data_IF_752775262300
#
_entry.id   IF_752775262300
#
_cell.length_a   1.000
_cell.length_b   1.000
_cell.length_c   1.000
_cell.angle_alpha   90.00
_cell.angle_beta   90.00
_cell.angle_gamma   90.00
#
_symmetry.space_group_name_H-M   'P 1'
#
loop_
_entity.id
_entity.type
_entity.pdbx_description
1 polymer ?
#
# COMPACT_ATOMS: atom_id res chain seq x y z
N UNK A 1 12.80 8.49 -30.03
CA UNK A 1 12.68 9.17 -28.65
C UNK A 1 10.89 9.12 -28.80
N UNK A 2 10.15 9.95 -30.10
CA UNK A 2 8.49 9.91 -29.83
C UNK A 2 7.98 8.93 -30.25
N UNK A 3 8.88 7.71 -30.94
CA UNK A 3 8.45 6.67 -31.21
C UNK A 3 7.98 5.58 -30.60
N UNK A 4 9.24 5.54 -29.49
CA UNK A 4 9.46 4.55 -28.27
C UNK A 4 8.57 4.76 -27.11
N UNK A 5 7.90 6.14 -27.21
CA UNK A 5 7.02 7.09 -26.44
C UNK A 5 5.40 6.91 -26.49
N UNK A 6 5.38 6.80 -27.74
CA UNK A 6 3.61 6.76 -28.33
C UNK A 6 3.66 4.97 -28.55
N UNK A 7 4.41 4.16 -28.59
CA UNK A 7 4.46 2.38 -28.69
C UNK A 7 4.47 2.01 -26.86
N UNK A 8 4.90 2.95 -25.94
CA UNK A 8 4.79 2.68 -24.46
C UNK A 8 3.36 3.18 -24.37
N UNK A 9 2.95 3.73 -24.58
CA UNK A 9 1.65 4.30 -24.21
C UNK A 9 1.02 3.71 -24.71
N UNK A 10 0.59 3.42 -25.62
CA UNK A 10 -0.32 2.33 -26.12
C UNK A 10 -0.21 0.96 -25.72
N UNK A 11 0.92 0.44 -25.46
CA UNK A 11 0.81 -0.55 -24.88
C UNK A 11 0.88 -0.84 -23.52
N UNK A 12 0.72 0.36 -22.79
CA UNK A 12 0.62 0.38 -21.40
C UNK A 12 -1.34 1.07 -21.46
N UNK A 13 -1.50 1.41 -22.02
CA UNK A 13 -2.79 1.80 -22.33
C UNK A 13 -3.91 0.84 -22.59
N UNK A 14 -3.29 -0.03 -23.69
CA UNK A 14 -4.17 -1.18 -24.14
C UNK A 14 -4.21 -1.69 -22.62
N UNK A 15 -3.08 -2.47 -21.93
CA UNK A 15 -3.04 -3.44 -20.79
C UNK A 15 -3.92 -2.55 -19.63
N UNK A 16 -4.18 -0.93 -19.39
CA UNK A 16 -4.89 -0.40 -18.52
C UNK A 16 -6.50 -0.66 -18.81
N UNK A 17 -6.91 -0.80 -20.26
CA UNK A 17 -8.17 -0.95 -20.40
C UNK A 17 -8.70 -2.18 -20.36
N UNK A 18 -7.94 -3.34 -20.87
CA UNK A 18 -8.20 -5.04 -20.86
C UNK A 18 -8.68 -4.81 -19.09
N UNK A 19 -7.42 -4.56 -18.27
CA UNK A 19 -7.81 -4.49 -16.47
C UNK A 19 -8.65 -4.05 -16.05
N UNK A 20 -9.29 -3.01 -16.70
CA UNK A 20 -9.98 -2.25 -16.39
C UNK A 20 -11.90 -3.01 -16.54
N UNK A 21 -11.36 -3.26 -17.94
CA UNK A 21 -12.82 -4.03 -18.33
C UNK A 21 -13.22 -5.06 -17.47
N UNK A 22 -11.88 -6.18 -17.34
CA UNK A 22 -11.86 -7.38 -16.78
C UNK A 22 -12.77 -7.14 -15.14
N UNK A 23 -12.18 -6.21 -14.66
CA UNK A 23 -12.22 -5.63 -13.44
C UNK A 23 -13.59 -5.64 -13.00
N UNK A 24 -14.10 -4.68 -13.84
CA UNK A 24 -15.92 -4.72 -13.82
C UNK A 24 -16.90 -5.52 -14.48
N UNK A 25 -16.27 -6.54 -15.58
CA UNK A 25 -17.13 -7.30 -15.76
C UNK A 25 -17.08 -8.69 -15.10
N UNK A 26 -16.34 -8.70 -14.07
CA UNK A 26 -15.71 -10.04 -13.76
C UNK A 26 -15.66 -9.91 -12.39
N UNK A 27 -14.72 -9.36 -11.83
CA UNK A 27 -14.29 -9.52 -10.62
C UNK A 27 -15.36 -8.30 -9.39
N UNK A 28 -15.79 -7.22 -9.85
CA UNK A 28 -16.25 -6.45 -9.09
C UNK A 28 -17.96 -7.13 -8.96
N UNK A 29 -18.37 -7.96 -9.87
CA UNK A 29 -19.39 -9.14 -10.03
C UNK A 29 -19.71 -9.82 -9.46
N UNK A 30 -18.22 -10.79 -9.65
CA UNK A 30 -18.38 -11.69 -8.51
C UNK A 30 -18.43 -10.94 -7.02
N UNK A 31 -17.79 -10.13 -6.57
CA UNK A 31 -17.15 -9.88 -5.31
C UNK A 31 -18.70 -9.00 -4.83
N UNK A 32 -20.00 -8.49 -5.49
CA UNK A 32 -21.37 -8.00 -5.22
C UNK A 32 -22.10 -8.80 -4.99
N UNK A 33 -21.84 -9.99 -6.12
CA UNK A 33 -22.96 -11.35 -5.84
C UNK A 33 -22.45 -11.81 -4.31
N UNK A 34 -20.82 -11.87 -3.86
CA UNK A 34 -20.73 -12.45 -2.59
C UNK A 34 -21.29 -11.48 -1.73
N UNK A 35 -21.46 -10.23 -1.73
CA UNK A 35 -22.32 -9.31 -0.96
C UNK A 35 -23.86 -9.42 -1.02
N UNK A 36 -23.56 -9.84 -2.09
CA UNK A 36 -25.68 -9.34 -1.72
C UNK A 36 -26.56 -10.96 -1.53
N UNK A 37 -25.80 -12.17 -1.10
CA UNK A 37 -25.88 -13.07 -0.93
C UNK A 37 -25.40 -13.66 0.63
N UNK A 38 -25.69 -12.51 1.36
CA UNK A 38 -24.97 -12.31 2.94
C UNK A 38 -23.70 -13.49 3.11
N UNK A 39 -23.05 -13.60 2.04
CA UNK A 39 -21.99 -14.41 2.59
C UNK A 39 -21.05 -13.30 3.64
N UNK A 40 -20.19 -14.14 4.54
CA UNK A 40 -19.43 -13.54 5.35
C UNK A 40 -18.26 -13.25 4.12
N UNK A 41 -17.87 -11.38 4.22
CA UNK A 41 -16.82 -11.37 2.68
C UNK A 41 -15.60 -11.52 3.86
N UNK A 42 -14.54 -12.29 3.47
CA UNK A 42 -13.32 -12.44 4.61
C UNK A 42 -12.49 -11.25 3.72
N UNK A 43 -10.68 -11.33 4.88
CA UNK A 43 -10.27 -10.80 4.75
C UNK A 43 -9.12 -10.75 3.21
N UNK A 44 -9.50 -12.04 2.98
CA UNK A 44 -8.55 -12.38 1.30
C UNK A 44 -9.73 -12.24 0.46
N UNK A 45 -11.01 -11.41 0.75
CA UNK A 45 -11.28 -11.45 -0.69
C UNK A 45 -11.70 -9.73 -0.78
N UNK A 46 -11.45 -9.24 -0.20
CA UNK A 46 -10.78 -7.36 0.06
C UNK A 46 -9.68 -7.64 -0.33
N UNK A 47 -8.45 -8.19 0.06
CA UNK A 47 -7.60 -8.28 -0.56
C UNK A 47 -7.32 -8.58 -2.34
N UNK A 48 -8.36 -9.67 -2.61
CA UNK A 48 -8.03 -10.31 -4.37
C UNK A 48 -8.84 -8.83 -4.90
N UNK A 49 -9.82 -7.93 -3.97
CA UNK A 49 -10.22 -7.14 -5.04
C UNK A 49 -9.58 -6.03 -5.26
N UNK A 50 -9.19 -5.87 -3.72
CA UNK A 50 -7.81 -4.48 -4.01
C UNK A 50 -6.89 -4.85 -5.17
N UNK A 51 -6.36 -5.67 -4.79
CA UNK A 51 -5.46 -6.44 -6.29
C UNK A 51 -5.82 -6.16 -7.43
N UNK A 52 -6.97 -7.05 -7.71
CA UNK A 52 -7.96 -6.72 -9.12
C UNK A 52 -7.72 -4.98 -9.49
N UNK A 53 -8.06 -4.34 -8.35
CA UNK A 53 -8.45 -3.02 -8.82
C UNK A 53 -7.03 -2.07 -9.14
N UNK A 54 -6.28 -2.22 -8.33
CA UNK A 54 -4.91 -2.11 -8.36
C UNK A 54 -3.83 -2.33 -9.71
N UNK A 55 -4.63 -3.91 -10.05
CA UNK A 55 -3.68 -4.19 -11.37
C UNK A 55 -4.23 -3.59 -12.37
N UNK A 56 -5.27 -2.69 -12.74
CA UNK A 56 -5.65 -1.37 -13.47
C UNK A 56 -4.04 -0.54 -13.70
N UNK A 57 -3.64 -0.21 -12.38
CA UNK A 57 -2.42 1.08 -12.44
C UNK A 57 -1.30 0.46 -12.17
N UNK A 58 -0.74 -0.32 -11.55
CA UNK A 58 0.01 -1.25 -11.12
C UNK A 58 0.98 -2.21 -11.78
N UNK A 59 1.71 -2.63 -11.47
CA UNK A 59 2.88 -4.25 -11.84
C UNK A 59 1.67 -4.86 -11.10
N UNK A 60 2.31 -6.36 -11.68
CA UNK A 60 1.57 -7.36 -10.82
C UNK A 60 1.32 -7.25 -9.46
N UNK A 61 0.60 -7.10 -8.64
CA UNK A 61 0.77 -7.77 -7.25
C UNK A 61 1.01 -8.48 -6.81
N UNK A 62 2.37 -9.14 -5.52
CA UNK A 62 2.43 -9.57 -4.92
C UNK A 62 1.85 -10.03 -3.55
N UNK A 63 1.39 -11.71 -3.39
CA UNK A 63 0.92 -11.51 -1.93
C UNK A 63 1.94 -11.68 -0.77
N UNK A 64 1.62 -10.98 0.26
CA UNK A 64 2.55 -11.05 1.45
C UNK A 64 2.98 -12.16 1.95
N UNK A 65 2.29 -13.46 1.33
CA UNK A 65 2.33 -15.14 1.72
C UNK A 65 3.79 -15.10 1.03
N UNK A 66 3.90 -14.34 0.04
CA UNK A 66 5.44 -14.58 -0.55
C UNK A 66 6.40 -14.14 -0.49
N UNK A 67 6.26 -12.86 0.21
CA UNK A 67 7.20 -11.95 1.04
C UNK A 67 7.54 -11.28 1.79
N UNK A 68 7.17 -12.18 3.07
CA UNK A 68 7.77 -12.02 4.50
C UNK A 68 9.14 -12.14 4.74
N UNK A 69 9.68 -10.76 5.45
CA UNK A 69 11.03 -10.83 5.84
C UNK A 69 11.03 -11.54 7.31
N UNK A 70 12.56 -11.54 7.97
CA UNK A 70 12.69 -11.49 9.03
C UNK A 70 13.45 -11.09 9.07
N UNK A 71 13.88 -10.15 10.51
CA UNK A 71 14.45 -9.50 11.09
C UNK A 71 15.30 -9.68 12.33
N UNK A 72 16.82 -9.70 13.20
CA UNK A 72 16.27 -9.92 14.29
C UNK A 72 16.66 -8.30 15.01
N UNK A 73 15.54 -8.02 16.23
CA UNK A 73 15.23 -6.58 16.60
C UNK A 73 15.76 -7.08 18.56
N UNK A 74 16.61 -6.54 18.78
CA UNK A 74 17.25 -6.36 20.43
C UNK A 74 17.01 -8.17 20.74
N UNK A 75 17.66 -8.83 20.13
CA UNK A 75 17.27 -10.42 20.46
C UNK A 75 16.40 -11.70 20.28
N UNK A 76 15.02 -10.12 19.59
CA UNK A 76 13.67 -10.89 19.50
C UNK A 76 13.85 -11.38 17.36
N UNK A 77 13.13 -12.65 16.93
CA UNK A 77 13.25 -12.47 15.54
C UNK A 77 11.38 -11.87 15.31
N UNK A 78 11.31 -10.94 14.59
CA UNK A 78 10.13 -10.24 14.21
C UNK A 78 10.27 -10.96 12.75
N UNK A 79 8.94 -11.47 12.60
CA UNK A 79 8.62 -11.70 11.07
C UNK A 79 7.91 -10.46 10.94
N UNK A 80 8.10 -9.73 9.52
CA UNK A 80 6.95 -8.72 8.80
C UNK A 80 6.77 -8.48 7.58
N UNK A 81 6.02 -8.20 7.29
CA UNK A 81 5.45 -8.18 5.35
C UNK A 81 4.09 -7.66 5.57
N UNK A 82 4.23 -6.85 4.50
CA UNK A 82 3.01 -6.30 3.95
C UNK A 82 2.16 -7.30 2.87
N UNK A 83 1.15 -6.90 3.15
CA UNK A 83 -0.17 -8.39 2.84
C UNK A 83 -0.33 -8.31 1.26
N UNK A 84 0.42 -7.04 0.59
CA UNK A 84 0.60 -6.72 -0.51
C UNK A 84 1.89 -6.34 -0.84
N UNK A 85 2.68 -6.73 -1.75
CA UNK A 85 3.81 -5.70 -2.20
C UNK A 85 3.83 -5.61 -3.83
N UNK A 86 4.11 -4.19 -4.25
CA UNK A 86 4.55 -4.14 -5.51
C UNK A 86 5.74 -3.82 -5.90
N UNK A 87 6.13 -4.60 -6.33
CA UNK A 87 8.12 -4.51 -6.56
C UNK A 87 8.09 -4.04 -7.77
N UNK A 88 9.10 -3.30 -8.33
CA UNK A 88 9.85 -3.15 -9.79
C UNK A 88 10.49 -5.02 -10.02
N UNK A 89 9.73 -4.98 -11.34
CA UNK A 89 10.55 -6.25 -12.08
C UNK A 89 12.35 -5.94 -12.44
N UNK A 90 13.12 -7.07 -11.86
CA UNK A 90 14.31 -6.98 -11.71
C UNK A 90 15.03 -6.42 -10.75
N UNK A 91 14.31 -5.23 -9.63
CA UNK A 91 14.62 -4.51 -8.61
C UNK A 91 14.42 -5.21 -7.39
N UNK A 92 15.27 -5.46 -6.26
CA UNK A 92 15.08 -6.16 -4.63
C UNK A 92 14.14 -4.58 -4.25
N UNK A 93 13.86 -3.21 -4.69
CA UNK A 93 13.29 -2.61 -3.90
C UNK A 93 11.82 -2.37 -4.59
N UNK A 94 10.87 -2.13 -3.37
CA UNK A 94 8.94 -1.98 -3.58
C UNK A 94 9.12 -0.67 -3.52
N UNK A 95 8.11 -0.42 -4.32
CA UNK A 95 7.39 1.14 -4.76
C UNK A 95 6.34 1.18 -4.12
N UNK A 96 5.44 0.04 -3.31
CA UNK A 96 4.33 0.55 -2.55
C UNK A 96 4.31 -0.92 -2.18
N UNK A 97 4.02 -0.71 -0.33
CA UNK A 97 3.20 -1.76 0.70
C UNK A 97 1.99 -1.62 0.68
N UNK A 98 1.08 -2.70 0.93
CA UNK A 98 -0.38 -2.34 1.10
C UNK A 98 -0.56 -3.45 2.31
N UNK A 99 -1.06 -3.15 3.39
CA UNK A 99 -1.52 -3.37 4.47
C UNK A 99 -2.92 -3.71 4.76
N UNK A 100 -3.59 -4.94 4.80
CA UNK A 100 -4.92 -4.88 4.28
C UNK A 100 -5.50 -5.64 6.16
N UNK A 101 -6.24 -4.25 6.52
CA UNK A 101 -6.42 -4.75 7.36
C UNK A 101 -8.02 -5.27 7.45
N UNK A 102 -8.61 -6.59 8.30
CA UNK A 102 -9.61 -7.13 8.51
C UNK A 102 -10.69 -6.77 9.47
N UNK A 103 -11.80 -6.36 8.56
CA UNK A 103 -13.18 -5.99 8.69
C UNK A 103 -13.96 -7.10 10.06
N UNK A 104 -13.24 -7.19 11.41
CA UNK A 104 -13.67 -8.00 12.32
C UNK A 104 -14.04 -7.18 13.60
N UNK A 105 -14.92 -7.31 14.19
CA UNK A 105 -15.73 -7.45 15.37
C UNK A 105 -15.09 -6.28 15.93
N UNK A 106 -13.89 -6.40 16.20
CA UNK A 106 -13.10 -5.32 17.20
C UNK A 106 -12.78 -3.77 16.01
N UNK A 107 -12.76 -3.75 15.24
CA UNK A 107 -12.52 -2.94 14.09
C UNK A 107 -13.71 -2.30 13.77
N UNK A 108 -15.36 -2.45 14.22
CA UNK A 108 -16.37 -1.94 13.87
C UNK A 108 -16.39 -0.57 13.83
N UNK A 109 -15.91 0.53 15.14
CA UNK A 109 -15.78 1.52 15.12
C UNK A 109 -14.68 2.14 14.68
N UNK A 110 -14.12 1.49 13.82
CA UNK A 110 -13.20 1.98 12.80
C UNK A 110 -13.79 2.50 11.38
N UNK A 111 -15.20 1.26 11.06
CA UNK A 111 -16.00 1.68 10.06
C UNK A 111 -16.93 2.43 10.42
N UNK A 112 -17.54 3.13 11.49
CA UNK A 112 -18.63 3.83 11.96
C UNK A 112 -17.86 5.05 11.97
N UNK A 113 -16.56 5.27 12.32
CA UNK A 113 -15.68 6.81 11.96
C UNK A 113 -15.43 7.20 10.90
N UNK A 114 -14.87 5.94 10.07
CA UNK A 114 -14.98 6.27 8.47
C UNK A 114 -16.50 6.94 8.29
N UNK A 115 -17.17 5.92 7.91
CA UNK A 115 -18.39 6.28 7.42
C UNK A 115 -19.72 7.63 8.04
N UNK A 116 -18.84 7.90 8.76
CA UNK A 116 -19.54 9.01 9.89
C UNK A 116 -18.43 10.78 9.29
N UNK A 117 -17.43 9.96 7.73
CA UNK A 117 -16.73 11.36 7.91
C UNK A 117 -15.59 11.81 8.84
N UNK A 118 -16.19 11.16 9.89
CA UNK A 118 -14.65 11.94 10.83
C UNK A 118 -13.23 11.59 10.63
N UNK A 119 -13.15 12.06 9.98
CA UNK A 119 -11.22 11.92 9.19
C UNK A 119 -10.36 11.97 10.14
N UNK A 120 -10.42 13.00 10.78
CA UNK A 120 -9.77 12.93 11.94
C UNK A 120 -9.61 11.80 13.35
N UNK A 121 -10.68 11.40 13.63
CA UNK A 121 -10.88 10.17 14.26
C UNK A 121 -10.50 8.66 13.90
N UNK A 122 -10.02 8.44 12.48
CA UNK A 122 -10.26 7.47 12.01
C UNK A 122 -8.70 6.74 12.39
N UNK A 123 -7.58 7.21 12.56
CA UNK A 123 -6.88 7.06 13.19
C UNK A 123 -6.65 6.72 15.13
N UNK A 124 -7.58 7.61 15.73
CA UNK A 124 -7.43 7.37 16.90
C UNK A 124 -8.72 6.10 16.68
N UNK A 125 -8.94 5.21 16.11
CA UNK A 125 -10.11 4.23 15.94
C UNK A 125 -9.40 2.81 15.12
N UNK A 126 -8.18 3.05 14.72
CA UNK A 126 -7.57 2.05 14.20
C UNK A 126 -6.76 1.60 15.81
N UNK A 127 -6.77 0.14 16.40
CA UNK A 127 -5.45 -0.39 17.54
C UNK A 127 -4.75 0.11 17.21
N UNK A 128 -3.92 0.88 18.79
CA UNK A 128 -2.67 1.11 18.80
C UNK A 128 -1.55 -0.10 18.19
N UNK A 129 -2.15 -1.11 18.14
CA UNK A 129 -1.52 -2.93 17.91
C UNK A 129 -1.19 -2.83 16.49
N UNK A 130 -2.17 -2.27 15.39
CA UNK A 130 -2.17 -1.85 13.98
C UNK A 130 -1.45 -1.07 13.79
N UNK A 131 -1.86 0.36 14.39
CA UNK A 131 -0.43 1.34 13.88
C UNK A 131 0.83 0.55 14.36
N UNK A 132 1.15 0.56 15.71
CA UNK A 132 3.04 0.06 15.62
C UNK A 132 3.03 -1.23 14.55
N UNK A 133 2.16 -2.15 14.34
CA UNK A 133 2.76 -2.65 13.23
C UNK A 133 3.01 -1.89 12.05
N UNK A 134 2.21 -1.57 11.30
CA UNK A 134 2.07 -0.66 10.40
C UNK A 134 3.45 0.12 10.05
N UNK A 135 3.57 1.08 11.18
CA UNK A 135 4.69 1.98 11.46
C UNK A 135 6.21 0.74 11.65
N UNK A 136 6.22 -0.34 12.16
CA UNK A 136 7.68 -0.55 12.36
C UNK A 136 7.62 -1.46 10.52
N UNK A 137 6.32 -2.19 10.16
CA UNK A 137 6.39 -2.58 8.62
C UNK A 137 7.18 -1.43 7.87
N UNK A 138 6.37 -0.69 7.56
CA UNK A 138 7.36 0.72 6.57
C UNK A 138 8.82 1.06 7.24
N UNK A 139 8.68 1.18 8.57
CA UNK A 139 10.66 1.63 8.85
C UNK A 139 11.42 0.64 8.48
N UNK A 140 11.18 -1.04 8.75
CA UNK A 140 11.82 -2.23 8.04
C UNK A 140 12.33 -2.03 6.72
N UNK A 141 10.89 -1.42 5.67
CA UNK A 141 10.66 -1.54 4.27
C UNK A 141 11.37 -0.09 3.80
N UNK A 142 11.65 0.41 4.52
CA UNK A 142 11.98 2.17 4.21
C UNK A 142 13.13 1.90 3.38
N UNK A 143 14.46 1.11 3.70
CA UNK A 143 15.88 0.92 2.94
C UNK A 143 15.44 0.49 1.78
N UNK A 144 14.69 -0.69 1.31
CA UNK A 144 14.43 -1.20 0.54
C UNK A 144 12.86 -0.56 -0.88
N UNK A 145 12.40 0.89 0.09
CA UNK A 145 11.78 1.53 -0.88
C UNK A 145 12.58 2.64 -2.11
N UNK A 146 11.48 2.39 -3.09
CA UNK A 146 12.18 3.47 -4.13
C UNK A 146 12.09 4.71 -3.74
N UNK A 147 11.19 5.14 -2.59
CA UNK A 147 11.38 6.34 -1.98
C UNK A 147 12.21 6.87 -0.70
N UNK A 148 13.25 6.00 -0.91
CA UNK A 148 14.20 5.85 0.24
C UNK A 148 14.81 7.56 0.07
N UNK A 149 14.97 8.35 1.61
CA UNK A 149 14.50 7.28 3.01
C UNK A 149 13.59 7.59 3.46
N UNK A 150 12.00 7.80 2.72
CA UNK A 150 11.15 7.42 2.88
C UNK A 150 10.25 6.29 2.20
N UNK A 151 8.97 5.71 2.77
CA UNK A 151 8.47 5.13 2.20
C UNK A 151 7.05 4.87 2.26
N UNK A 152 6.20 4.69 1.08
CA UNK A 152 4.73 4.83 0.56
C UNK A 152 4.16 3.31 0.87
N UNK A 153 2.93 3.81 2.00
CA UNK A 153 2.07 2.46 1.96
C UNK A 153 0.37 2.25 1.63
N UNK A 154 -0.47 1.59 1.61
CA UNK A 154 -1.52 1.81 1.94
C UNK A 154 -2.43 0.99 2.92
N UNK A 155 -2.74 1.49 3.67
CA UNK A 155 -4.16 0.76 4.66
C UNK A 155 -5.42 0.61 3.99
N UNK A 156 -5.28 -1.01 3.85
CA UNK A 156 -6.87 -1.38 3.29
C UNK A 156 -7.92 -1.53 4.42
N UNK A 157 -9.19 -0.86 4.84
CA UNK A 157 -10.24 -1.55 5.49
C UNK A 157 -11.17 -1.82 4.67
N UNK A 158 -11.86 -3.06 4.34
CA UNK A 158 -12.98 -3.04 3.13
C UNK A 158 -12.56 -2.75 1.91
N UNK A 159 -13.65 -1.55 1.59
CA UNK A 159 -13.10 -1.47 0.17
C UNK A 159 -12.73 0.63 0.37
N UNK A 160 -12.29 0.89 1.77
CA UNK A 160 -11.51 1.93 1.65
C UNK A 160 -10.08 1.94 1.76
N UNK A 161 -9.51 2.32 1.61
CA UNK A 161 -7.91 2.89 1.31
C UNK A 161 -8.03 4.41 1.97
N UNK A 162 -6.62 4.32 2.68
CA UNK A 162 -6.09 5.36 3.38
C UNK A 162 -4.25 5.33 2.80
N UNK A 163 -4.02 6.30 2.29
CA UNK A 163 -2.43 6.36 0.97
C UNK A 163 -1.67 6.71 2.62
N UNK A 164 -0.61 6.21 3.05
CA UNK A 164 0.43 6.22 3.84
C UNK A 164 1.52 6.78 3.43
N UNK A 165 2.46 8.24 3.92
CA UNK A 165 3.91 8.12 3.68
C UNK A 165 4.55 8.06 4.78
N UNK A 166 5.68 7.35 5.41
CA UNK A 166 6.70 7.38 6.34
C UNK A 166 7.38 7.87 6.08
N UNK A 167 7.90 9.33 6.60
CA UNK A 167 9.37 10.34 6.42
C UNK A 167 10.45 9.66 7.67
N UNK A 168 11.72 8.99 6.68
CA UNK A 168 12.15 8.67 8.01
C UNK A 168 13.44 9.67 8.00
N UNK A 169 13.78 10.25 9.24
CA UNK A 169 15.20 11.05 8.76
C UNK A 169 16.47 10.03 8.41
N UNK A 170 17.11 10.58 7.86
CA UNK A 170 18.53 10.12 7.28
C UNK A 170 19.39 9.30 8.09
N UNK A 171 19.24 10.34 9.45
CA UNK A 171 20.17 9.94 10.52
C UNK A 171 19.40 8.65 11.27
N UNK A 172 18.14 8.62 11.20
CA UNK A 172 17.32 7.44 12.00
C UNK A 172 17.60 6.28 10.59
N UNK A 173 17.38 6.54 9.50
CA UNK A 173 18.37 5.27 8.70
C UNK A 173 19.59 4.99 8.95
N UNK A 174 20.37 5.37 8.98
CA UNK A 174 21.99 5.08 9.02
C UNK A 174 22.30 4.83 10.65
N UNK A 175 21.33 5.28 11.60
CA UNK A 175 21.22 4.50 12.93
C UNK A 175 20.61 2.67 13.15
N UNK A 176 19.59 3.30 12.45
CA UNK A 176 19.24 1.82 12.33
C UNK A 176 20.35 0.31 11.15
N UNK A 177 21.03 1.07 10.76
CA UNK A 177 22.18 0.98 9.85
C UNK A 177 23.09 0.22 10.28
N UNK A 178 23.53 0.78 11.69
CA UNK A 178 24.90 0.13 12.24
C UNK A 178 25.21 -0.65 13.42
N UNK A 179 23.54 -1.13 12.99
CA UNK A 179 23.24 -1.83 14.66
C UNK A 179 23.14 -1.17 16.16
N UNK A 180 23.52 0.07 16.32
CA UNK A 180 23.90 1.06 17.19
C UNK A 180 22.32 1.09 18.24
N UNK A 181 23.11 -0.03 19.40
CA UNK A 181 22.17 -0.12 20.77
C UNK A 181 21.65 1.57 21.17
N UNK A 182 21.68 2.55 20.63
CA UNK A 182 21.41 3.54 21.00
C UNK A 182 20.70 4.60 19.89
N UNK A 183 19.56 4.07 19.60
CA UNK A 183 18.15 5.10 19.56
C UNK A 183 17.87 6.10 20.27
N UNK A 184 19.17 7.12 20.36
CA UNK A 184 18.36 8.20 21.34
C UNK A 184 17.10 8.75 21.20
N UNK A 185 16.65 9.80 22.09
CA UNK A 185 15.08 10.36 21.69
C UNK A 185 14.91 11.10 21.05
N UNK A 186 15.88 11.32 20.22
CA UNK A 186 16.04 12.22 18.77
C UNK A 186 15.78 12.08 17.25
N UNK A 187 15.47 10.62 17.43
CA UNK A 187 15.30 10.01 16.13
C UNK A 187 14.16 9.98 16.17
N UNK A 188 13.13 10.40 15.39
CA UNK A 188 11.53 9.93 15.00
C UNK A 188 11.25 9.93 13.62
N UNK A 189 10.33 8.99 13.33
CA UNK A 189 9.65 9.11 11.92
C UNK A 189 8.29 9.82 11.88
N UNK A 190 7.88 9.89 11.01
CA UNK A 190 6.61 10.49 10.89
C UNK A 190 5.74 10.08 9.42
N UNK A 191 4.95 9.23 10.16
CA UNK A 191 3.92 8.98 9.10
C UNK A 191 2.59 9.90 8.80
N UNK A 192 2.57 10.55 7.79
CA UNK A 192 1.48 11.13 7.30
C UNK A 192 0.23 10.08 6.27
N UNK A 193 -0.80 10.33 6.64
CA UNK A 193 -2.21 9.71 6.19
C UNK A 193 -2.65 10.94 5.29
N UNK A 194 -3.39 9.92 4.45
CA UNK A 194 -4.67 10.80 4.17
C UNK A 194 -5.90 10.59 4.53
N UNK A 195 -7.36 11.31 4.28
CA UNK A 195 -8.18 11.00 4.50
C UNK A 195 -8.51 9.20 3.65
N UNK A 196 -9.38 8.51 4.36
CA UNK A 196 -10.24 7.29 3.82
C UNK A 196 -10.74 7.62 2.35
N UNK A 197 -10.45 6.69 1.32
CA UNK A 197 -10.93 6.80 0.14
C UNK A 197 -12.07 5.22 -0.37
N UNK A 198 -12.89 5.58 -0.62
CA UNK A 198 -13.73 4.21 -0.79
C UNK A 198 -13.82 4.05 -2.17
N UNK A 199 -12.80 3.05 -2.68
CA UNK A 199 -12.87 2.83 -4.46
C UNK A 199 -13.55 2.14 -4.64
N UNK A 200 -14.88 2.01 -4.27
CA UNK A 200 -16.08 1.53 -5.00
C UNK A 200 -17.37 2.93 -4.63
N UNK A 201 -16.68 3.88 -4.74
CA UNK A 201 -17.26 5.26 -4.98
C UNK A 201 -16.74 5.94 -6.09
N UNK A 202 -18.03 6.34 -7.32
CA UNK A 202 -17.11 6.81 -7.77
C UNK A 202 -16.54 8.42 -7.76
N UNK A 203 -16.86 9.08 -6.51
CA UNK A 203 -16.45 10.55 -6.17
C UNK A 203 -14.54 9.88 -5.77
N UNK A 204 -14.37 9.15 -5.42
CA UNK A 204 -13.53 8.91 -4.57
C UNK A 204 -12.22 8.35 -5.44
N UNK A 205 -12.83 7.19 -6.44
CA UNK A 205 -12.13 6.92 -7.92
C UNK A 205 -11.59 7.97 -8.64
N UNK A 206 -12.43 9.47 -8.48
CA UNK A 206 -12.02 10.00 -9.46
C UNK A 206 -10.56 11.01 -8.20
N UNK A 207 -10.91 10.98 -7.74
CA UNK A 207 -9.67 11.37 -6.23
C UNK A 207 -8.63 10.52 -6.77
N UNK A 208 -8.41 9.27 -6.52
CA UNK A 208 -7.48 8.45 -6.41
C UNK A 208 -6.68 7.44 -7.52
N UNK A 209 -7.57 7.88 -8.67
CA UNK A 209 -7.04 7.47 -9.98
C UNK A 209 -6.06 8.34 -10.76
N UNK A 210 -5.16 9.33 -10.61
CA UNK A 210 -4.36 10.07 -10.96
C UNK A 210 -3.11 9.64 -9.84
N UNK A 211 -3.12 9.80 -8.54
CA UNK A 211 -2.34 8.83 -7.59
C UNK A 211 -2.10 7.86 -7.93
N UNK A 212 -2.84 6.69 -8.25
CA UNK A 212 -2.27 5.32 -8.50
C UNK A 212 -1.89 5.46 -9.88
N UNK A 213 -2.40 6.15 -10.55
CA UNK A 213 -1.91 6.20 -12.29
C UNK A 213 -0.11 6.69 -12.37
N UNK A 214 0.65 7.67 -11.07
CA UNK A 214 1.81 8.31 -11.19
C UNK A 214 2.50 7.06 -10.80
N UNK A 215 2.30 6.18 -9.32
CA UNK A 215 2.52 5.42 -8.61
C UNK A 215 2.94 4.65 -9.84
N UNK A 216 2.05 4.01 -10.40
CA UNK A 216 2.35 2.45 -11.57
C UNK A 216 3.16 3.19 -12.65
N UNK A 217 2.99 4.36 -13.04
CA UNK A 217 4.12 5.01 -13.97
C UNK A 217 5.34 5.25 -13.35
N UNK A 218 5.78 5.74 -12.01
CA UNK A 218 6.87 5.73 -11.63
C UNK A 218 7.34 3.91 -11.27
N UNK A 219 6.45 2.95 -11.18
CA UNK A 219 7.00 2.22 -11.17
C UNK A 219 7.30 0.89 -12.28
N UNK A 220 7.23 0.99 -13.37
CA UNK A 220 7.00 0.81 -14.91
C UNK A 220 8.09 1.16 -15.50
N UNK A 221 8.65 2.96 -15.01
CA UNK A 221 9.40 3.82 -15.68
C UNK A 221 10.92 3.25 -15.30
N UNK A 222 12.34 3.70 -16.58
CA UNK A 222 13.36 3.01 -15.87
C UNK A 222 14.05 3.99 -15.45
N UNK A 223 13.37 5.35 -14.79
CA UNK A 223 13.67 6.11 -13.93
C UNK A 223 14.68 5.95 -12.96
N UNK A 224 15.61 6.11 -12.71
CA UNK A 224 16.41 6.39 -11.05
C UNK A 224 16.32 8.11 -10.78
N UNK A 225 15.07 7.55 -10.10
CA UNK A 225 14.46 8.96 -9.82
C UNK A 225 15.38 9.68 -8.33
N UNK A 226 16.43 9.24 -8.07
CA UNK A 226 17.22 9.45 -7.29
C UNK A 226 18.71 8.86 -6.60
N UNK A 227 19.76 8.86 -7.74
CA UNK A 227 21.31 8.31 -7.26
C UNK A 227 21.70 9.75 -6.36
N UNK A 228 21.23 9.96 -5.25
CA UNK A 228 21.71 10.98 -4.53
C UNK A 228 23.01 10.24 -4.45
N UNK A 229 24.14 10.89 -4.85
CA UNK A 229 25.75 10.40 -4.58
C UNK A 229 25.63 11.02 -2.69
#
# INVERSE_FOLDING_TARGET
MIQNFVDLFFRTFYKWFLNLKRFHSLDLKRFLYTLCHNYEVKEKDYRLLFMKFTEIFLMEPIPGECCQNSTEINGEMLVYGADIKYERPQSTRSFLNVYVNEINKHNKKLYENIDAGKENRVIDSLSEDLLDKVAKELLLESRNSFFCPGVIGILCCGTKIIFLYCEVSPDHCKAAMEKSEHLGDGFHSIIHFTKAYDYMSAEDRNKIIPYLFWLGYVQSSKYKIFDIS
#
